data_IF_813381807744
#
_entry.id   IF_813381807744
#
_cell.length_a   1.000
_cell.length_b   1.000
_cell.length_c   1.000
_cell.angle_alpha   90.00
_cell.angle_beta   90.00
_cell.angle_gamma   90.00
#
_symmetry.space_group_name_H-M   'P 1'
#
loop_
_entity.id
_entity.type
_entity.pdbx_description
1 polymer ?
#
# COMPACT_ATOMS: atom_id res chain seq x y z
N UNK A 1 9.82 -18.10 32.40
CA UNK A 1 9.31 -17.00 32.91
C UNK A 1 8.38 -16.26 32.81
N UNK A 2 7.30 -16.58 33.44
CA UNK A 2 5.74 -15.95 33.75
C UNK A 2 4.77 -16.62 32.67
N UNK A 3 3.88 -16.88 33.03
CA UNK A 3 2.58 -16.97 32.81
C UNK A 3 1.83 -15.98 33.35
N UNK A 4 1.29 -14.80 32.58
CA UNK A 4 0.57 -14.22 33.37
C UNK A 4 -1.10 -14.78 33.26
N UNK A 5 -1.31 -14.92 34.21
CA UNK A 5 -2.86 -15.41 34.11
C UNK A 5 -3.90 -14.39 34.08
N UNK A 6 -4.02 -13.99 33.00
CA UNK A 6 -5.04 -12.63 32.54
C UNK A 6 -6.03 -12.87 32.26
N UNK A 7 -6.34 -14.02 32.03
CA UNK A 7 -7.95 -14.61 31.25
C UNK A 7 -8.60 -15.65 31.67
N UNK A 8 -8.90 -15.95 33.10
CA UNK A 8 -10.03 -17.13 33.59
C UNK A 8 -10.43 -16.52 34.66
N UNK A 9 -10.74 -15.61 34.62
CA UNK A 9 -12.27 -14.75 35.60
C UNK A 9 -13.16 -14.36 34.91
N UNK A 10 -14.31 -15.02 34.58
CA UNK A 10 -15.48 -14.39 34.05
C UNK A 10 -16.06 -15.32 33.05
N UNK A 11 -16.18 -16.54 32.34
CA UNK A 11 -17.09 -17.26 31.67
C UNK A 11 -17.21 -18.88 31.98
N UNK A 12 -18.43 -18.96 32.21
CA UNK A 12 -18.82 -20.20 32.75
C UNK A 12 -19.09 -21.23 32.10
N UNK A 13 -18.28 -21.27 30.94
CA UNK A 13 -17.63 -22.59 30.06
C UNK A 13 -16.14 -22.38 29.68
N UNK A 14 -15.40 -23.66 30.29
CA UNK A 14 -13.82 -23.32 30.12
C UNK A 14 -13.67 -23.29 28.65
N UNK A 15 -13.14 -22.13 28.20
CA UNK A 15 -12.41 -22.05 26.97
C UNK A 15 -11.57 -23.41 26.90
N UNK A 16 -11.48 -23.93 25.34
CA UNK A 16 -10.34 -24.81 25.13
C UNK A 16 -9.03 -23.97 25.08
N UNK A 17 -8.19 -24.56 26.12
CA UNK A 17 -6.52 -23.97 26.03
C UNK A 17 -5.69 -24.92 24.77
N UNK A 18 -4.96 -24.25 23.81
CA UNK A 18 -4.51 -24.79 22.53
C UNK A 18 -2.78 -24.31 22.84
N UNK A 19 -1.93 -25.56 23.29
CA UNK A 19 -0.74 -25.08 23.28
C UNK A 19 -0.01 -25.94 21.85
N UNK A 20 1.27 -25.14 21.55
CA UNK A 20 2.02 -25.57 20.48
C UNK A 20 3.03 -25.34 20.50
N UNK A 21 4.05 -26.55 19.74
CA UNK A 21 5.44 -25.67 19.50
C UNK A 21 6.21 -25.08 18.45
N UNK A 22 7.00 -23.89 18.68
CA UNK A 22 7.45 -23.33 17.57
C UNK A 22 8.55 -23.46 17.62
N UNK A 23 8.75 -23.27 15.93
CA UNK A 23 9.96 -23.51 15.13
C UNK A 23 10.94 -22.87 15.50
N UNK A 24 12.53 -22.90 14.88
CA UNK A 24 13.74 -21.97 15.20
C UNK A 24 12.93 -20.77 14.41
N UNK A 25 13.04 -19.92 15.36
CA UNK A 25 13.20 -18.11 14.30
C UNK A 25 11.82 -17.67 14.51
N UNK A 26 10.81 -19.09 14.85
CA UNK A 26 9.49 -18.51 15.10
C UNK A 26 8.87 -17.24 15.55
N UNK A 27 9.86 -16.83 16.82
CA UNK A 27 9.69 -15.82 17.72
C UNK A 27 10.35 -14.69 17.26
N UNK A 28 11.27 -15.15 16.32
CA UNK A 28 11.72 -13.24 16.18
C UNK A 28 10.83 -12.34 15.08
N UNK A 29 10.94 -11.16 15.02
CA UNK A 29 10.48 -10.43 14.50
C UNK A 29 10.68 -9.67 12.98
N UNK A 30 9.78 -9.64 11.66
CA UNK A 30 10.31 -9.61 10.86
C UNK A 30 9.02 -8.95 9.65
N UNK A 31 9.35 -8.42 8.73
CA UNK A 31 8.48 -8.16 7.76
C UNK A 31 7.99 -9.36 6.91
N UNK A 32 6.51 -9.53 7.46
CA UNK A 32 5.82 -10.49 6.50
C UNK A 32 5.11 -10.14 5.43
N UNK A 33 4.93 -11.05 4.50
CA UNK A 33 4.30 -10.88 3.02
C UNK A 33 3.20 -11.98 3.53
N UNK A 34 1.90 -11.40 3.16
CA UNK A 34 0.64 -12.53 2.65
C UNK A 34 0.52 -12.34 1.51
N UNK A 35 -0.24 -13.08 0.88
CA UNK A 35 -1.11 -13.67 -0.20
C UNK A 35 -2.65 -12.94 -0.02
N UNK A 36 -3.42 -12.00 -0.48
CA UNK A 36 -4.30 -11.49 0.48
C UNK A 36 -5.53 -10.88 -0.56
N UNK A 37 -6.80 -11.89 -0.33
CA UNK A 37 -7.59 -11.38 -1.54
C UNK A 37 -8.93 -11.51 -0.64
N UNK A 38 -9.64 -10.07 -0.68
CA UNK A 38 -10.65 -9.55 -0.20
C UNK A 38 -11.98 -11.10 -0.21
N UNK A 39 -12.85 -10.57 0.80
CA UNK A 39 -13.75 -11.98 0.80
C UNK A 39 -15.42 -11.26 0.38
N UNK A 40 -15.63 -12.24 -0.01
CA UNK A 40 -17.09 -12.13 -1.61
C UNK A 40 -18.10 -11.18 -0.89
N UNK A 41 -18.13 -11.63 0.27
CA UNK A 41 -19.36 -11.33 1.02
C UNK A 41 -19.34 -9.86 1.55
N UNK A 42 -17.92 -9.40 1.86
CA UNK A 42 -17.43 -8.30 2.84
C UNK A 42 -17.58 -7.49 1.70
N UNK A 43 -18.64 -6.40 1.52
CA UNK A 43 -19.44 -5.10 0.81
C UNK A 43 -18.44 -3.89 1.01
N UNK A 44 -17.68 -3.91 2.46
CA UNK A 44 -17.34 -2.06 2.14
C UNK A 44 -16.08 -2.30 1.56
N UNK A 45 -15.66 -0.88 1.78
CA UNK A 45 -13.78 -0.95 0.79
C UNK A 45 -13.22 -1.52 1.82
N UNK A 46 -11.54 -1.74 1.66
CA UNK A 46 -10.82 -2.16 2.39
C UNK A 46 -9.82 -1.32 2.14
N UNK A 47 -9.47 0.15 3.08
CA UNK A 47 -8.40 0.81 2.81
C UNK A 47 -7.04 0.36 3.23
N UNK A 48 -6.03 0.71 2.45
CA UNK A 48 -4.45 0.50 3.01
C UNK A 48 -4.45 1.22 4.37
N UNK A 49 -3.70 0.23 5.25
CA UNK A 49 -3.20 0.54 6.76
C UNK A 49 -4.77 0.78 7.53
N UNK A 50 -5.42 0.07 7.19
CA UNK A 50 -7.18 -0.10 7.59
C UNK A 50 -6.28 -1.46 8.97
N UNK A 51 -6.82 -1.02 10.23
CA UNK A 51 -6.59 -2.14 11.42
C UNK A 51 -7.19 -3.11 11.25
N UNK A 52 -6.85 -3.83 11.40
CA UNK A 52 -7.16 -5.36 11.12
C UNK A 52 -6.74 -6.51 11.47
N UNK A 53 -7.49 -7.63 12.25
CA UNK A 53 -7.39 -8.22 13.04
C UNK A 53 -6.51 -9.52 12.44
N UNK A 54 -5.46 -10.12 11.79
CA UNK A 54 -5.13 -11.47 11.15
C UNK A 54 -5.18 -12.17 12.28
N UNK A 55 -5.76 -13.64 11.49
CA UNK A 55 -5.24 -14.53 12.26
C UNK A 55 -4.43 -15.90 11.03
N UNK A 56 -3.47 -15.94 11.75
CA UNK A 56 -2.45 -17.16 10.66
C UNK A 56 -2.05 -18.33 11.62
N UNK A 57 -2.53 -19.86 11.43
CA UNK A 57 -2.00 -20.70 12.05
C UNK A 57 -2.50 -20.60 13.70
N UNK A 58 -1.08 -20.68 14.54
CA UNK A 58 -2.04 -19.99 16.30
C UNK A 58 -1.56 -18.71 16.67
N UNK A 59 -1.51 -17.97 15.60
CA UNK A 59 -1.50 -16.82 16.38
C UNK A 59 -2.50 -15.89 15.48
N UNK A 60 -3.00 -14.93 16.49
CA UNK A 60 -4.26 -13.69 16.10
C UNK A 60 -3.47 -12.46 16.52
N UNK A 61 -3.11 -11.55 15.83
CA UNK A 61 -2.72 -10.24 15.96
C UNK A 61 -3.68 -9.37 15.14
N UNK A 62 -3.27 -8.34 15.86
CA UNK A 62 -3.79 -6.43 14.82
C UNK A 62 -2.70 -6.19 14.58
N UNK A 63 -2.79 -5.89 13.00
CA UNK A 63 -1.80 -5.17 12.34
C UNK A 63 -2.88 -4.00 11.21
N UNK A 64 -2.03 -3.26 10.46
CA UNK A 64 -2.36 -2.52 9.38
C UNK A 64 -1.69 -2.75 7.88
N UNK A 65 -2.05 -3.68 7.47
CA UNK A 65 -1.74 -4.39 6.25
C UNK A 65 -1.37 -3.12 5.17
N UNK A 66 -0.21 -3.32 4.74
CA UNK A 66 0.20 -2.10 3.52
C UNK A 66 0.02 -2.66 2.27
N UNK A 67 -1.32 -3.00 1.43
CA UNK A 67 -1.59 -3.52 0.21
C UNK A 67 -0.75 -3.14 -0.61
N UNK A 68 -0.55 -3.89 -1.86
CA UNK A 68 0.33 -4.15 -2.92
C UNK A 68 0.40 -4.79 -3.83
N UNK A 69 0.95 -4.33 -5.48
CA UNK A 69 0.75 -5.13 -6.55
C UNK A 69 1.78 -6.24 -6.66
N UNK A 70 0.88 -7.49 -7.11
CA UNK A 70 2.02 -8.48 -7.18
C UNK A 70 2.43 -8.76 -8.78
N UNK A 71 3.13 -7.91 -9.15
CA UNK A 71 3.25 -7.99 -10.81
C UNK A 71 4.65 -9.01 -10.86
N UNK A 72 4.39 -10.46 -11.46
CA UNK A 72 5.54 -10.93 -11.95
C UNK A 72 7.10 -11.00 -12.34
N UNK A 73 7.76 -10.79 -11.91
CA UNK A 73 9.11 -10.54 -12.25
C UNK A 73 9.64 -9.06 -11.92
N UNK A 74 8.73 -8.05 -11.32
CA UNK A 74 9.01 -7.21 -10.94
C UNK A 74 9.55 -6.73 -8.96
N UNK A 75 10.92 -6.02 -9.31
CA UNK A 75 11.37 -5.75 -7.69
C UNK A 75 10.40 -4.76 -6.94
N UNK A 76 10.15 -3.94 -7.94
CA UNK A 76 8.95 -2.70 -7.28
C UNK A 76 7.74 -2.93 -7.40
N UNK A 77 6.81 -2.66 -6.10
CA UNK A 77 5.32 -2.98 -6.10
C UNK A 77 4.60 -1.73 -6.14
N UNK A 78 3.66 -1.52 -6.65
CA UNK A 78 3.13 -0.27 -6.03
C UNK A 78 1.62 -0.38 -5.11
N UNK A 79 2.10 0.34 -4.62
CA UNK A 79 0.97 0.57 -3.28
C UNK A 79 -0.06 0.60 -3.76
N UNK A 80 -1.09 -0.25 -3.18
CA UNK A 80 -3.07 0.04 -3.76
C UNK A 80 -3.21 0.94 -2.25
N UNK A 81 -4.15 2.02 -2.68
CA UNK A 81 -5.11 2.61 -1.94
C UNK A 81 -5.84 1.87 -0.75
N UNK A 82 -6.91 0.63 -1.64
CA UNK A 82 -7.54 -0.47 -0.99
C UNK A 82 -7.40 -1.66 -1.63
N UNK A 83 -7.64 -2.56 -1.12
CA UNK A 83 -7.85 -3.97 -1.78
C UNK A 83 -9.21 -4.00 -2.62
N UNK A 84 -8.77 -4.59 -3.67
CA UNK A 84 -9.81 -4.32 -4.53
C UNK A 84 -10.72 -6.08 -5.12
N UNK A 85 -11.75 -5.96 -4.95
CA UNK A 85 -12.49 -7.71 -5.32
C UNK A 85 -12.11 -8.06 -6.39
N UNK A 86 -12.56 -9.65 -6.17
CA UNK A 86 -11.73 -10.50 -7.79
C UNK A 86 -10.00 -10.43 -7.69
N UNK A 87 -9.12 -9.01 -7.10
CA UNK A 87 -7.59 -9.11 -7.79
C UNK A 87 -7.17 -9.64 -6.46
N UNK A 88 -6.26 -10.74 -6.82
CA UNK A 88 -5.47 -10.68 -5.11
C UNK A 88 -4.19 -9.84 -5.23
N UNK A 89 -3.94 -9.67 -3.83
CA UNK A 89 -2.84 -8.29 -3.65
C UNK A 89 -2.05 -8.72 -2.45
N UNK A 90 -0.76 -8.07 -2.65
CA UNK A 90 -0.03 -8.66 -1.33
C UNK A 90 0.22 -7.62 -0.28
N UNK A 91 -0.07 -8.34 0.81
CA UNK A 91 -0.12 -7.51 2.32
C UNK A 91 0.80 -7.49 3.20
N UNK A 92 1.59 -6.22 3.32
CA UNK A 92 2.76 -6.59 4.07
C UNK A 92 2.51 -6.18 5.51
N UNK A 93 3.49 -6.29 6.62
CA UNK A 93 3.19 -6.25 7.95
C UNK A 93 4.31 -6.63 8.81
N UNK A 94 4.68 -5.71 9.77
CA UNK A 94 5.59 -6.39 10.88
C UNK A 94 4.61 -7.49 11.56
N UNK A 95 5.22 -8.33 12.14
CA UNK A 95 4.68 -9.31 12.38
C UNK A 95 5.50 -10.49 13.09
N UNK A 96 5.55 -11.59 13.49
CA UNK A 96 6.59 -12.75 14.18
C UNK A 96 6.59 -13.31 12.92
N UNK A 97 7.59 -14.32 12.72
CA UNK A 97 8.18 -15.21 11.15
C UNK A 97 7.28 -16.01 11.18
N UNK A 98 6.63 -16.35 10.37
CA UNK A 98 5.75 -17.08 10.57
C UNK A 98 6.34 -18.56 9.19
N UNK A 99 6.52 -19.74 9.76
CA UNK A 99 6.81 -21.02 7.64
C UNK A 99 5.92 -20.78 7.47
N UNK A 100 5.26 -20.82 6.15
CA UNK A 100 4.21 -21.44 5.17
C UNK A 100 4.41 -23.19 4.58
N UNK A 101 3.12 -23.45 4.34
CA UNK A 101 2.21 -22.48 4.00
C UNK A 101 1.13 -22.77 5.06
N UNK A 102 0.87 -21.37 5.28
CA UNK A 102 -0.40 -21.17 6.64
C UNK A 102 -1.08 -20.37 6.17
N UNK A 103 -2.52 -20.28 6.26
CA UNK A 103 -3.31 -19.45 5.68
C UNK A 103 -3.80 -18.53 6.89
N UNK A 104 -4.49 -17.64 6.00
CA UNK A 104 -4.69 -15.86 6.26
C UNK A 104 -6.05 -15.71 6.59
N UNK A 105 -6.54 -15.44 7.62
CA UNK A 105 -7.79 -14.73 7.69
C UNK A 105 -7.51 -13.11 8.59
N UNK A 106 -8.61 -12.31 7.82
CA UNK A 106 -8.44 -11.15 8.03
C UNK A 106 -10.28 -10.74 8.65
N UNK A 107 -9.90 -10.19 9.82
CA UNK A 107 -11.39 -10.01 10.59
C UNK A 107 -11.42 -8.19 10.43
N UNK A 108 -12.32 -7.80 10.40
CA UNK A 108 -12.73 -6.42 10.73
C UNK A 108 -13.72 -6.48 11.82
N UNK A 109 -13.45 -5.60 12.70
CA UNK A 109 -14.07 -5.54 13.72
C UNK A 109 -15.06 -4.25 13.66
N UNK A 110 -16.65 -4.15 13.20
CA UNK A 110 -17.86 -4.27 13.54
C UNK A 110 -17.92 -3.13 14.50
N UNK A 111 -19.01 -2.03 14.36
CA UNK A 111 -19.52 -1.32 15.58
C UNK A 111 -19.94 -1.69 16.20
N UNK A 112 -20.60 -2.81 16.13
CA UNK A 112 -21.66 -4.10 17.39
C UNK A 112 -20.52 -4.72 17.93
N UNK A 113 -19.09 -4.15 17.84
CA UNK A 113 -18.48 -5.45 18.29
C UNK A 113 -17.66 -6.68 17.62
N UNK A 114 -19.10 -7.25 16.69
CA UNK A 114 -18.96 -8.26 16.11
C UNK A 114 -17.05 -8.11 15.20
N UNK A 115 -16.58 -9.39 14.88
CA UNK A 115 -16.15 -10.06 14.26
C UNK A 115 -16.25 -10.16 12.45
N UNK A 116 -16.25 -10.02 11.68
CA UNK A 116 -16.19 -10.05 10.29
C UNK A 116 -15.30 -10.37 9.35
N UNK A 117 -15.65 -11.26 8.78
CA UNK A 117 -14.48 -12.13 7.90
C UNK A 117 -14.48 -11.13 6.57
N UNK A 118 -13.21 -10.22 6.20
CA UNK A 118 -13.34 -8.77 5.52
C UNK A 118 -11.79 -9.63 4.41
N UNK A 119 -11.14 -10.38 4.55
CA UNK A 119 -10.26 -10.70 3.57
C UNK A 119 -9.71 -12.22 4.01
N UNK A 120 -9.47 -13.00 2.90
CA UNK A 120 -8.81 -14.31 3.27
C UNK A 120 -7.67 -14.41 2.06
N UNK A 121 -6.49 -15.38 2.71
CA UNK A 121 -4.95 -15.68 1.78
C UNK A 121 -4.39 -16.51 2.60
N UNK A 122 -2.83 -16.18 2.66
CA UNK A 122 -1.93 -17.38 2.73
C UNK A 122 -0.64 -16.79 2.89
N UNK A 123 0.06 -16.90 3.96
CA UNK A 123 1.41 -16.43 4.37
C UNK A 123 2.24 -16.95 3.10
N UNK A 124 3.32 -15.90 2.31
CA UNK A 124 3.95 -15.92 1.37
C UNK A 124 5.50 -15.87 1.62
N UNK A 125 5.56 -15.43 3.02
CA UNK A 125 7.46 -15.43 4.03
C UNK A 125 7.46 -14.37 4.19
N UNK A 126 8.51 -14.49 4.82
CA UNK A 126 8.93 -13.27 5.66
C UNK A 126 10.42 -12.29 4.40
N UNK A 127 10.04 -11.08 4.11
CA UNK A 127 11.32 -10.84 2.88
C UNK A 127 10.31 -8.98 3.38
N UNK A 128 11.93 -8.65 4.28
CA UNK A 128 12.20 -7.09 4.38
C UNK A 128 12.67 -6.07 2.64
N UNK A 129 13.40 -6.97 2.59
CA UNK A 129 13.98 -6.37 1.26
C UNK A 129 12.63 -5.67 -0.11
N UNK A 130 11.95 -6.80 0.21
CA UNK A 130 10.63 -6.02 -1.01
C UNK A 130 10.35 -4.68 -1.17
N UNK A 131 10.39 -4.11 -1.86
CA UNK A 131 10.15 -2.36 -1.97
C UNK A 131 9.01 -1.80 -2.42
N UNK A 132 8.17 -1.41 -1.74
CA UNK A 132 6.99 -0.98 -1.54
C UNK A 132 6.69 0.55 -2.38
N UNK A 133 6.18 1.02 -3.54
CA UNK A 133 6.48 2.40 -3.70
C UNK A 133 4.73 2.77 -3.72
N UNK A 134 4.42 4.01 -3.02
CA UNK A 134 3.11 4.82 -3.02
C UNK A 134 3.65 5.57 -4.57
N UNK A 135 2.84 5.92 -5.46
CA UNK A 135 2.73 6.37 -6.39
C UNK A 135 1.80 7.47 -6.57
N UNK A 136 2.25 8.68 -6.72
CA UNK A 136 1.58 10.51 -6.54
C UNK A 136 1.46 10.82 -7.79
N UNK A 137 0.66 11.17 -7.93
CA UNK A 137 0.29 11.64 -9.61
C UNK A 137 0.33 13.33 -9.33
N UNK A 138 0.87 14.74 -9.72
CA UNK A 138 0.83 15.79 -9.98
C UNK A 138 0.07 16.26 -11.08
N UNK A 139 -0.95 16.93 -10.94
CA UNK A 139 -0.84 17.38 -12.64
C UNK A 139 -1.35 18.91 -12.75
N UNK A 140 -1.47 18.82 -14.24
CA UNK A 140 -1.05 20.20 -14.56
C UNK A 140 -2.21 20.30 -16.30
N UNK A 141 -2.57 21.64 -16.85
CA UNK A 141 -3.68 21.90 -17.54
C UNK A 141 -2.28 22.96 -18.33
N UNK A 142 -2.50 22.16 -19.95
CA UNK A 142 -2.01 22.93 -21.01
C UNK A 142 -2.40 24.49 -21.03
N UNK A 143 -2.08 25.59 -20.82
CA UNK A 143 -2.54 26.92 -21.02
C UNK A 143 -2.69 27.33 -23.15
N UNK A 144 -1.01 27.25 -23.38
CA UNK A 144 -0.95 26.95 -24.94
C UNK A 144 -0.56 25.69 -25.50
N UNK A 145 -0.92 25.40 -26.44
CA UNK A 145 -0.36 24.20 -26.62
C UNK A 145 0.02 24.42 -28.52
N UNK A 146 1.26 24.12 -28.81
CA UNK A 146 1.36 24.35 -30.42
C UNK A 146 2.38 23.15 -30.81
N UNK A 147 1.92 22.71 -31.61
CA UNK A 147 2.85 21.35 -32.16
C UNK A 147 2.75 20.66 -31.04
N UNK A 148 4.36 19.88 -30.92
CA UNK A 148 4.97 19.25 -29.51
C UNK A 148 5.22 20.53 -28.42
N UNK A 149 4.84 21.38 -28.52
CA UNK A 149 5.31 22.70 -27.11
C UNK A 149 3.85 22.78 -26.66
N UNK A 150 4.32 22.58 -25.43
CA UNK A 150 2.92 23.84 -24.41
C UNK A 150 3.30 23.87 -23.30
N UNK A 151 3.17 25.39 -22.81
CA UNK A 151 3.06 26.14 -21.58
C UNK A 151 1.66 25.30 -20.66
N UNK A 152 2.56 25.01 -19.64
CA UNK A 152 1.46 24.34 -18.58
C UNK A 152 1.25 24.97 -16.94
N UNK A 153 0.15 25.15 -16.55
CA UNK A 153 0.61 25.86 -15.76
C UNK A 153 -1.15 24.73 -14.41
N UNK A 154 -1.10 25.51 -12.86
CA UNK A 154 -1.69 24.43 -11.91
C UNK A 154 -0.91 23.33 -11.62
N UNK A 155 0.25 22.65 -12.31
CA UNK A 155 1.28 21.82 -11.44
C UNK A 155 2.28 22.01 -10.69
N UNK A 156 2.34 23.15 -10.55
CA UNK A 156 3.46 24.03 -9.85
C UNK A 156 2.98 25.60 -9.30
N UNK A 157 3.25 25.82 -7.84
CA UNK A 157 2.96 26.86 -7.77
C UNK A 157 4.39 28.41 -7.44
N UNK A 158 5.78 27.48 -7.61
CA UNK A 158 6.80 28.25 -7.31
C UNK A 158 7.74 27.77 -8.52
N UNK A 159 8.64 28.94 -9.05
CA UNK A 159 9.68 28.53 -10.21
C UNK A 159 10.91 27.17 -10.02
N UNK A 160 11.12 27.31 -8.46
CA UNK A 160 12.24 26.82 -7.45
C UNK A 160 11.39 25.00 -7.83
N UNK A 161 10.36 24.86 -7.55
CA UNK A 161 9.30 23.27 -7.95
C UNK A 161 9.81 22.68 -8.89
N UNK A 162 9.43 23.76 -10.24
CA UNK A 162 9.67 23.21 -11.72
C UNK A 162 11.21 23.25 -11.69
N UNK A 163 12.14 23.67 -11.55
CA UNK A 163 13.58 23.34 -11.98
C UNK A 163 13.97 21.99 -10.92
N UNK A 164 13.61 21.94 -9.88
CA UNK A 164 13.61 20.39 -8.73
C UNK A 164 13.32 19.28 -9.72
N UNK A 165 11.44 19.87 -9.88
CA UNK A 165 10.94 18.14 -10.36
C UNK A 165 11.61 18.33 -12.15
N UNK A 166 11.96 18.79 -12.75
CA UNK A 166 13.13 19.17 -14.62
C UNK A 166 13.39 17.60 -14.83
N UNK A 167 13.99 16.70 -13.99
CA UNK A 167 14.27 15.92 -14.80
C UNK A 167 13.40 14.78 -14.85
N UNK A 168 12.19 14.83 -13.88
CA UNK A 168 10.96 13.41 -14.29
C UNK A 168 10.08 13.95 -15.33
N UNK A 169 10.41 12.47 -16.08
CA UNK A 169 9.26 12.73 -17.15
C UNK A 169 7.62 12.78 -16.94
N UNK A 170 6.92 13.70 -17.78
CA UNK A 170 5.48 14.31 -18.01
C UNK A 170 5.19 13.52 -18.87
N UNK A 171 4.07 12.66 -18.27
CA UNK A 171 3.36 11.62 -19.80
C UNK A 171 1.70 12.86 -19.68
N UNK A 172 0.68 12.39 -20.35
CA UNK A 172 -0.72 12.73 -20.85
C UNK A 172 -1.51 11.51 -20.91
N UNK A 173 -2.78 11.56 -20.23
CA UNK A 173 -3.87 11.09 -20.78
C UNK A 173 -4.10 10.68 -22.34
N UNK A 174 -3.75 11.40 -23.43
CA UNK A 174 -3.82 11.02 -24.45
C UNK A 174 -2.43 10.12 -25.19
N UNK A 175 -1.23 9.85 -23.97
CA UNK A 175 -0.50 9.01 -24.25
C UNK A 175 0.68 9.20 -25.25
N UNK A 176 0.79 10.97 -24.79
CA UNK A 176 2.20 11.24 -25.08
C UNK A 176 3.13 11.81 -23.93
N UNK A 177 4.11 11.45 -24.40
CA UNK A 177 5.35 11.76 -23.17
C UNK A 177 6.40 12.95 -23.88
N UNK A 178 6.84 13.86 -22.47
CA UNK A 178 7.68 14.74 -22.69
C UNK A 178 8.11 15.69 -21.47
N UNK A 179 8.96 16.48 -21.40
CA UNK A 179 10.27 16.63 -20.51
C UNK A 179 9.71 18.27 -20.32
N UNK A 180 10.15 18.64 -19.11
CA UNK A 180 10.28 20.17 -18.77
C UNK A 180 11.19 20.90 -19.22
N UNK A 181 11.02 21.96 -19.90
CA UNK A 181 12.21 22.93 -20.34
C UNK A 181 12.80 23.93 -19.49
N UNK A 182 11.71 25.12 -19.09
CA UNK A 182 12.17 25.98 -18.15
C UNK A 182 10.75 26.77 -17.80
N UNK A 183 11.22 27.13 -16.48
CA UNK A 183 9.99 27.53 -15.41
C UNK A 183 9.75 29.25 -16.61
N UNK A 184 8.38 29.84 -16.33
CA UNK A 184 7.80 31.03 -16.61
C UNK A 184 7.31 31.41 -15.81
N UNK A 185 8.05 32.86 -15.45
CA UNK A 185 7.13 33.54 -14.83
C UNK A 185 7.50 33.67 -13.19
N UNK A 186 6.47 33.21 -11.72
CA UNK A 186 6.76 33.86 -10.84
C UNK A 186 5.51 32.17 -10.49
N UNK A 187 5.06 32.16 -11.08
CA UNK A 187 3.59 31.30 -10.55
C UNK A 187 4.06 30.11 -10.59
N UNK A 188 4.99 29.35 -10.68
CA UNK A 188 5.32 28.25 -11.35
C UNK A 188 4.40 27.74 -12.82
N UNK A 189 4.19 28.89 -13.30
CA UNK A 189 3.84 27.72 -15.14
C UNK A 189 5.20 27.57 -15.97
N UNK A 190 5.26 26.57 -16.54
CA UNK A 190 6.53 25.63 -17.27
C UNK A 190 6.12 25.75 -18.80
N UNK A 191 7.37 26.12 -19.73
CA UNK A 191 7.35 25.37 -20.98
C UNK A 191 7.71 23.71 -20.93
N UNK A 192 7.18 23.15 -21.76
CA UNK A 192 7.01 21.28 -22.09
C UNK A 192 7.03 21.55 -23.17
N UNK A 193 7.66 19.84 -23.67
CA UNK A 193 8.07 19.63 -24.87
C UNK A 193 7.54 18.36 -24.80
N UNK A 194 6.95 17.94 -25.98
CA UNK A 194 6.10 16.46 -25.68
C UNK A 194 6.49 16.03 -27.24
N UNK A 195 6.84 14.42 -27.47
CA UNK A 195 7.05 13.48 -28.54
C UNK A 195 6.07 14.26 -29.71
N UNK A 196 4.51 14.47 -29.61
CA UNK A 196 3.49 14.74 -30.23
C UNK A 196 3.03 15.81 -29.98
N UNK A 197 1.74 16.15 -30.97
CA UNK A 197 1.06 17.29 -30.45
C UNK A 197 0.14 17.02 -29.82
N UNK A 198 -0.21 18.24 -28.48
CA UNK A 198 -1.13 18.10 -27.50
C UNK A 198 -2.48 19.32 -27.47
N UNK A 199 -3.48 18.50 -27.13
CA UNK A 199 -4.59 19.24 -27.35
C UNK A 199 -4.61 20.05 -26.09
N UNK A 200 -5.11 21.34 -25.94
CA UNK A 200 -5.55 21.97 -24.87
C UNK A 200 -6.54 21.83 -23.78
N UNK A 201 -7.36 20.70 -24.24
CA UNK A 201 -8.05 19.88 -23.17
C UNK A 201 -7.76 18.53 -22.29
N UNK A 202 -6.38 18.49 -23.38
CA UNK A 202 -5.80 17.22 -22.58
C UNK A 202 -5.29 17.29 -21.03
N UNK A 203 -5.05 16.37 -20.14
CA UNK A 203 -3.99 16.78 -19.13
C UNK A 203 -2.86 16.46 -18.89
N UNK A 204 -1.82 17.14 -18.52
CA UNK A 204 -0.39 16.67 -18.46
C UNK A 204 -0.43 16.29 -16.71
N UNK A 205 0.16 15.14 -16.74
CA UNK A 205 0.50 14.52 -15.35
C UNK A 205 2.34 14.18 -15.35
N UNK A 206 2.50 14.12 -14.01
CA UNK A 206 3.83 13.39 -13.72
C UNK A 206 3.71 12.46 -12.21
N UNK A 207 4.56 11.60 -12.55
CA UNK A 207 4.16 9.96 -12.02
C UNK A 207 5.62 10.11 -10.52
N UNK A 208 5.20 10.54 -9.72
CA UNK A 208 6.55 10.30 -8.54
C UNK A 208 6.36 9.39 -7.53
N UNK A 209 7.50 8.77 -7.16
CA UNK A 209 7.18 7.84 -6.22
C UNK A 209 8.26 7.77 -4.94
N UNK A 210 7.63 7.25 -3.76
CA UNK A 210 8.44 7.41 -2.42
C UNK A 210 7.96 5.71 -2.31
N UNK A 211 8.74 5.29 -1.82
CA UNK A 211 9.06 4.48 -0.31
C UNK A 211 8.29 4.33 0.57
N UNK A 212 6.86 3.30 1.06
CA UNK A 212 6.73 3.28 2.04
C UNK A 212 6.85 2.13 2.86
N UNK A 213 7.20 1.77 4.16
CA UNK A 213 6.83 1.31 5.10
C UNK A 213 5.73 1.02 5.86
N UNK A 214 5.79 -0.71 6.24
CA UNK A 214 4.49 -1.01 6.94
C UNK A 214 4.58 -0.45 8.17
N UNK A 215 3.67 -0.84 9.06
CA UNK A 215 2.72 0.40 10.36
C UNK A 215 3.81 -0.59 11.18
N UNK A 216 4.29 -0.14 12.27
CA UNK A 216 4.51 -0.93 13.73
C UNK A 216 3.60 -1.12 14.29
N UNK A 217 3.31 -2.51 14.67
CA UNK A 217 1.99 -2.95 15.42
C UNK A 217 1.84 -2.24 16.90
N UNK A 218 0.40 -1.86 17.08
CA UNK A 218 0.49 -1.20 18.45
C UNK A 218 0.39 -2.42 19.68
N UNK A 219 0.18 -3.76 19.57
CA UNK A 219 0.34 -4.91 20.50
C UNK A 219 1.43 -5.55 20.09
N UNK A 220 2.31 -6.08 21.03
CA UNK A 220 3.26 -7.10 20.75
C UNK A 220 2.94 -8.36 21.38
N UNK A 221 1.88 -8.42 21.63
CA UNK A 221 1.08 -9.16 22.79
C UNK A 221 1.12 -10.98 22.27
N UNK A 222 1.58 -11.06 20.94
CA UNK A 222 1.76 -11.81 19.72
C UNK A 222 3.33 -12.36 19.88
N UNK A 223 4.18 -11.64 20.38
CA UNK A 223 5.98 -12.17 20.29
C UNK A 223 6.47 -12.76 21.53
#
# INVERSE_FOLDING_TARGET
>A
RGLEASGAAGASWALPLCVTGLLQHETRLSVLQFGVSKARDYAPPLANKEELLLVTGVRTFEARPVYSTDTHGADKHKMERYLHAGRPSVGTVYAPIAFGPLPLLCFKRAESGALVLAASGNVRGADPDRILLKKIVLAGYPVRAHKGKAVVRHMFYRPEDVRWFRPVELWTKGGRRGRIREPLGTHGQFKAVFDGPIGQQDAVAMSLYKRVFPKWPRSMAFA
#
